data_IF_986150484156
#
_entry.id   IF_986150484156
#
_cell.length_a   1.000
_cell.length_b   1.000
_cell.length_c   1.000
_cell.angle_alpha   90.00
_cell.angle_beta   90.00
_cell.angle_gamma   90.00
#
_symmetry.space_group_name_H-M   'P 1'
#
loop_
_entity.id
_entity.type
_entity.pdbx_description
1 polymer ?
#
# COMPACT_ATOMS: atom_id res chain seq x y z
N UNK A 1 16.20 14.26 -13.70
CA UNK A 1 15.80 13.38 -12.56
C UNK A 1 15.51 14.58 -11.32
N UNK A 2 14.41 14.81 -10.92
CA UNK A 2 14.61 15.25 -9.60
C UNK A 2 14.85 14.75 -8.73
N UNK A 3 15.34 14.76 -7.69
CA UNK A 3 15.80 14.22 -6.40
C UNK A 3 15.48 15.09 -5.28
N UNK A 4 14.68 14.47 -4.27
CA UNK A 4 14.24 15.27 -3.21
C UNK A 4 15.54 14.70 -2.07
N UNK A 5 16.68 16.02 -2.53
CA UNK A 5 17.51 16.02 -1.27
C UNK A 5 17.39 15.78 0.68
N UNK A 6 16.05 15.76 1.01
CA UNK A 6 16.02 15.71 2.13
C UNK A 6 14.28 14.74 2.58
N UNK A 7 14.35 13.41 2.13
CA UNK A 7 12.95 12.72 1.65
C UNK A 7 12.12 12.82 3.19
N UNK A 8 12.98 12.19 4.22
CA UNK A 8 12.80 11.88 5.51
C UNK A 8 11.96 13.07 6.39
N UNK A 9 12.75 14.43 6.21
CA UNK A 9 12.43 15.85 6.25
C UNK A 9 11.23 16.23 5.62
N UNK A 10 11.03 16.43 4.34
CA UNK A 10 9.86 16.64 3.82
C UNK A 10 8.32 15.69 4.51
N UNK A 11 8.66 14.33 4.62
CA UNK A 11 7.39 13.68 5.41
C UNK A 11 7.15 13.97 6.89
N UNK A 12 8.18 14.22 7.30
CA UNK A 12 8.05 14.63 9.02
C UNK A 12 7.62 16.02 9.01
N UNK A 13 7.77 17.06 8.04
CA UNK A 13 6.69 17.94 8.56
C UNK A 13 5.55 18.10 7.61
N UNK A 14 5.33 16.91 6.96
CA UNK A 14 3.78 16.92 5.94
C UNK A 14 2.91 16.37 7.65
N UNK A 15 3.27 15.55 8.24
CA UNK A 15 2.97 14.69 9.08
C UNK A 15 2.84 15.62 10.20
N UNK A 16 3.39 16.51 10.68
CA UNK A 16 3.51 17.67 11.58
C UNK A 16 2.18 18.59 11.41
N UNK A 17 2.06 18.91 9.53
CA UNK A 17 1.19 19.91 9.57
C UNK A 17 0.09 19.57 9.45
N UNK A 18 -0.41 18.26 9.21
CA UNK A 18 -1.52 17.10 9.53
C UNK A 18 -1.72 17.41 11.08
N UNK A 19 -0.72 16.88 11.53
CA UNK A 19 -1.46 16.79 12.88
C UNK A 19 -1.76 17.87 13.90
N UNK A 20 -1.11 18.92 13.23
CA UNK A 20 -1.59 20.30 13.78
C UNK A 20 -2.99 20.97 13.33
N UNK A 21 -3.39 20.26 12.28
CA UNK A 21 -4.93 20.46 11.80
C UNK A 21 -5.87 19.34 12.73
N UNK A 22 -5.00 18.54 13.28
CA UNK A 22 -6.31 17.82 14.10
C UNK A 22 -6.06 16.24 12.83
N UNK A 23 -5.28 16.25 12.39
CA UNK A 23 -5.55 14.60 11.35
C UNK A 23 -4.77 13.91 13.11
N UNK A 24 -5.08 12.97 13.25
CA UNK A 24 -4.45 11.51 13.27
C UNK A 24 -4.04 10.67 12.66
N UNK A 25 -2.96 10.74 12.76
CA UNK A 25 -2.23 9.85 11.87
C UNK A 25 -1.58 8.18 12.82
N UNK A 26 -1.88 7.20 12.25
CA UNK A 26 -1.37 6.20 12.97
C UNK A 26 -0.70 5.16 11.83
N UNK A 27 0.37 4.89 12.31
CA UNK A 27 1.52 3.99 11.52
C UNK A 27 1.50 2.66 11.90
N UNK A 28 2.20 1.96 11.43
CA UNK A 28 2.39 0.53 11.67
C UNK A 28 0.81 0.09 12.17
N UNK A 29 -0.48 0.02 11.31
CA UNK A 29 -1.76 -0.13 11.59
C UNK A 29 -2.39 -0.56 10.95
N UNK A 30 -2.69 -1.61 10.49
CA UNK A 30 -3.55 -2.54 9.69
C UNK A 30 -4.75 -2.86 9.31
N UNK A 31 -5.68 -2.60 8.58
CA UNK A 31 -7.33 -2.58 8.14
C UNK A 31 -7.28 -3.81 7.74
N UNK A 32 -8.19 -5.05 8.89
CA UNK A 32 -7.96 -6.46 8.80
C UNK A 32 -9.71 -6.40 7.41
N UNK A 33 -10.81 -5.57 7.92
CA UNK A 33 -11.84 -5.65 7.30
C UNK A 33 -13.06 -4.52 7.86
N UNK A 34 -13.87 -4.47 6.35
CA UNK A 34 -15.26 -3.50 7.23
C UNK A 34 -16.21 -4.49 7.37
N UNK A 35 -16.68 -4.95 7.87
CA UNK A 35 -17.43 -5.52 8.53
C UNK A 35 -18.67 -4.97 8.27
N UNK A 36 -19.03 -3.83 8.51
CA UNK A 36 -20.22 -3.02 8.76
C UNK A 36 -19.92 -1.89 7.76
N UNK A 37 -21.06 -0.80 6.95
CA UNK A 37 -21.00 -0.04 6.43
C UNK A 37 -22.48 0.95 5.79
N UNK A 38 -22.87 1.68 6.31
CA UNK A 38 -23.64 2.37 6.56
C UNK A 38 -23.83 4.00 5.85
N UNK A 39 -25.04 4.43 5.46
CA UNK A 39 -24.88 6.08 5.37
C UNK A 39 -24.55 6.92 6.15
N UNK A 40 -24.63 6.44 7.62
CA UNK A 40 -24.09 6.90 8.80
C UNK A 40 -22.64 6.51 9.79
N UNK A 41 -22.46 5.43 9.60
CA UNK A 41 -21.40 4.53 10.13
C UNK A 41 -20.56 3.15 8.91
N UNK A 42 -19.70 3.61 9.64
CA UNK A 42 -18.71 2.49 8.61
C UNK A 42 -17.58 2.02 9.97
N UNK A 43 -17.84 0.62 10.42
CA UNK A 43 -17.15 0.05 11.30
C UNK A 43 -16.01 -0.76 10.79
N UNK A 44 -14.62 -0.32 11.57
CA UNK A 44 -13.20 -0.89 10.62
C UNK A 44 -12.67 -1.85 11.67
N UNK A 45 -12.38 -2.90 11.12
CA UNK A 45 -11.74 -3.42 12.17
C UNK A 45 -9.90 -3.15 12.05
N UNK A 46 -9.34 -2.98 12.73
CA UNK A 46 -7.89 -2.78 12.67
C UNK A 46 -6.84 -3.64 13.54
N UNK A 47 -5.92 -3.55 13.15
CA UNK A 47 -4.73 -5.12 13.72
C UNK A 47 -3.71 -4.10 13.83
N UNK A 48 -2.92 -3.82 14.78
CA UNK A 48 -1.80 -3.23 15.08
C UNK A 48 -0.76 -4.19 14.49
N UNK A 49 0.48 -3.66 14.03
CA UNK A 49 1.54 -4.73 13.72
C UNK A 49 3.10 -4.19 14.31
N UNK A 50 3.74 -5.12 14.47
CA UNK A 50 5.08 -4.83 15.18
C UNK A 50 5.66 -4.05 14.17
N UNK A 51 6.76 -2.98 14.55
CA UNK A 51 7.62 -2.49 13.79
C UNK A 51 8.57 -3.06 12.86
N UNK A 52 8.98 -3.52 11.66
CA UNK A 52 9.31 -4.70 11.38
C UNK A 52 10.62 -3.56 11.56
N UNK A 53 12.09 -4.10 12.70
CA UNK A 53 13.50 -3.65 12.28
C UNK A 53 14.40 -3.97 10.87
N UNK A 54 14.06 -5.21 10.15
CA UNK A 54 14.60 -6.13 9.28
C UNK A 54 13.46 -6.50 8.04
N UNK A 55 13.97 -6.40 6.67
CA UNK A 55 12.78 -7.13 6.10
C UNK A 55 12.92 -8.94 5.87
N UNK A 56 13.84 -9.65 7.19
CA UNK A 56 13.71 -10.79 7.27
C UNK A 56 12.51 -11.85 8.11
N UNK A 57 11.62 -10.92 8.59
CA UNK A 57 10.72 -11.76 9.30
C UNK A 57 9.69 -12.33 8.59
N UNK A 58 9.36 -13.41 8.67
CA UNK A 58 8.28 -14.37 8.37
C UNK A 58 6.88 -13.61 8.13
N UNK A 59 6.24 -13.28 7.35
CA UNK A 59 4.75 -13.25 6.73
C UNK A 59 3.72 -14.01 7.29
N UNK A 60 3.25 -13.25 8.71
CA UNK A 60 2.39 -14.25 9.30
C UNK A 60 2.73 -14.30 10.84
N UNK A 61 3.96 -13.62 12.32
CA UNK A 61 4.18 -12.92 12.92
C UNK A 61 3.39 -12.15 13.37
N UNK A 62 2.15 -11.31 12.74
CA UNK A 62 1.38 -10.45 13.62
C UNK A 62 0.11 -10.65 13.51
N UNK A 63 -0.24 -12.38 13.30
CA UNK A 63 -1.46 -12.70 13.04
C UNK A 63 -2.22 -12.82 14.29
N UNK A 64 -1.31 -13.17 15.26
CA UNK A 64 -1.52 -13.44 16.86
C UNK A 64 -2.11 -11.70 17.29
N UNK A 65 -2.13 -11.14 16.87
CA UNK A 65 -2.11 -9.60 17.27
C UNK A 65 -3.11 -9.85 17.62
N UNK A 66 -4.29 -8.96 18.80
CA UNK A 66 -5.77 -8.52 18.78
C UNK A 66 -6.19 -7.92 17.73
N UNK A 67 -7.41 -8.03 17.15
CA UNK A 67 -8.09 -7.28 16.42
C UNK A 67 -8.95 -6.04 17.84
N UNK A 68 -8.95 -5.03 17.29
CA UNK A 68 -9.52 -3.88 17.52
C UNK A 68 -10.63 -3.25 16.65
N UNK A 69 -11.83 -2.90 17.40
CA UNK A 69 -13.17 -2.35 16.64
C UNK A 69 -13.21 -1.04 16.61
N UNK A 70 -13.07 -0.20 15.72
CA UNK A 70 -13.61 1.27 15.67
C UNK A 70 -14.60 1.65 14.77
N UNK A 71 -15.38 2.77 14.96
CA UNK A 71 -16.42 3.72 14.53
C UNK A 71 -16.20 4.42 13.48
N UNK A 72 -16.47 4.96 12.47
CA UNK A 72 -16.22 6.50 11.61
C UNK A 72 -17.65 6.64 10.59
N UNK A 73 -17.82 8.03 10.26
CA UNK A 73 -18.95 8.18 9.88
C UNK A 73 -18.17 7.96 8.20
N UNK A 74 -17.41 8.10 8.14
CA UNK A 74 -17.08 7.85 6.82
C UNK A 74 -15.41 7.07 6.54
N UNK A 75 -15.45 6.56 5.15
CA UNK A 75 -14.31 6.16 4.94
C UNK A 75 -14.03 6.29 2.80
N UNK A 76 -12.41 6.69 3.48
CA UNK A 76 -11.83 6.78 1.81
C UNK A 76 -10.89 5.63 1.36
N UNK A 77 -10.51 4.97 0.78
CA UNK A 77 -10.20 3.61 0.89
C UNK A 77 -8.65 4.49 -0.50
N UNK A 78 -8.15 4.51 0.15
CA UNK A 78 -6.58 5.25 -0.85
C UNK A 78 -5.65 3.76 -1.39
N UNK A 79 -5.96 2.60 -1.96
CA UNK A 79 -5.38 1.55 -1.81
C UNK A 79 -5.51 0.58 -2.91
N UNK A 80 -5.21 0.23 -3.63
CA UNK A 80 -5.26 -0.85 -4.44
C UNK A 80 -6.87 -1.17 -4.49
N UNK A 81 -7.23 -1.53 -6.21
CA UNK A 81 -8.50 -1.82 -6.05
C UNK A 81 -9.07 -3.21 -5.44
N UNK A 82 -7.71 -4.20 -5.65
CA UNK A 82 -7.95 -5.51 -5.32
C UNK A 82 -7.91 -5.55 -3.37
N UNK A 83 -6.98 -4.60 -3.06
CA UNK A 83 -6.97 -4.55 -1.64
C UNK A 83 -8.03 -4.02 -1.59
N UNK A 84 -8.63 -2.97 -1.68
CA UNK A 84 -10.39 -2.54 -1.83
C UNK A 84 -10.89 -3.22 -1.58
N UNK A 85 -11.52 -4.27 -2.88
CA UNK A 85 -11.95 -4.97 -2.90
C UNK A 85 -12.74 -6.25 -1.67
N UNK A 86 -11.15 -6.93 -1.35
CA UNK A 86 -10.87 -7.78 -0.38
C UNK A 86 -11.28 -6.77 1.14
N UNK A 87 -10.82 -5.48 1.61
CA UNK A 87 -11.84 -5.04 2.90
C UNK A 87 -13.04 -4.85 3.11
N UNK A 88 -13.61 -4.02 1.30
CA UNK A 88 -14.85 -4.06 1.16
C UNK A 88 -16.06 -5.21 1.50
N UNK A 89 -15.27 -6.68 1.41
CA UNK A 89 -16.20 -8.00 1.31
C UNK A 89 -17.52 -7.90 0.96
N UNK A 90 -18.17 -8.20 2.12
CA UNK A 90 -19.97 -8.15 1.79
C UNK A 90 -20.16 -6.71 1.62
N UNK A 91 -19.94 -5.97 2.12
CA UNK A 91 -20.18 -4.73 2.55
C UNK A 91 -20.35 -4.07 0.95
N UNK A 92 -18.86 -4.42 0.01
CA UNK A 92 -19.53 -3.58 -1.04
C UNK A 92 -20.81 -3.76 -1.82
N UNK A 93 -21.15 -2.65 -2.59
CA UNK A 93 -22.24 -2.35 -3.26
C UNK A 93 -21.76 -3.06 -4.78
N UNK A 94 -23.02 -3.52 -5.25
CA UNK A 94 -23.11 -4.20 -6.91
C UNK A 94 -21.76 -3.36 -7.78
N UNK A 95 -22.09 -2.13 -7.72
CA UNK A 95 -21.33 -1.04 -8.26
C UNK A 95 -19.64 -1.56 -8.16
N UNK A 96 -19.61 -1.09 -7.01
CA UNK A 96 -18.01 -0.87 -6.51
C UNK A 96 -17.31 -2.51 -6.50
N UNK A 97 -18.39 -3.80 -6.37
CA UNK A 97 -18.08 -5.26 -7.04
C UNK A 97 -17.47 -5.09 -8.22
N UNK A 98 -18.21 -4.51 -9.41
CA UNK A 98 -18.29 -4.49 -10.83
C UNK A 98 -17.24 -3.70 -10.91
N UNK A 99 -16.77 -2.72 -10.62
CA UNK A 99 -15.77 -1.57 -11.07
C UNK A 99 -14.60 -2.09 -9.94
N UNK A 100 -14.25 -2.32 -9.00
CA UNK A 100 -12.84 -2.89 -8.16
C UNK A 100 -12.68 -4.42 -8.97
N UNK A 101 -13.83 -5.39 -9.42
CA UNK A 101 -13.66 -6.52 -9.81
C UNK A 101 -12.92 -6.78 -11.56
N UNK A 102 -13.27 -5.58 -11.76
CA UNK A 102 -12.69 -5.68 -13.40
C UNK A 102 -11.13 -4.84 -13.77
N UNK A 103 -10.84 -4.04 -12.11
CA UNK A 103 -9.18 -3.37 -12.47
C UNK A 103 -8.19 -4.23 -12.70
N UNK A 104 -7.70 -4.27 -14.06
CA UNK A 104 -6.55 -5.49 -14.41
C UNK A 104 -5.51 -4.20 -13.71
N UNK A 105 -4.47 -5.29 -13.14
CA UNK A 105 -2.95 -4.87 -12.95
C UNK A 105 -1.62 -5.37 -13.89
N UNK A 106 -1.38 -4.32 -13.72
CA UNK A 106 0.21 -4.63 -14.74
C UNK A 106 1.22 -4.82 -13.62
N UNK A 107 2.30 -6.10 -13.47
CA UNK A 107 3.65 -6.02 -12.25
C UNK A 107 4.75 -5.53 -13.02
N UNK A 108 4.98 -4.54 -13.29
CA UNK A 108 6.15 -4.05 -13.75
C UNK A 108 7.63 -4.23 -13.19
N UNK A 109 8.38 -4.85 -13.36
CA UNK A 109 9.64 -5.18 -12.58
C UNK A 109 10.67 -3.31 -12.90
N UNK A 110 11.34 -2.48 -12.30
CA UNK A 110 11.89 -1.78 -12.22
C UNK A 110 13.15 -2.23 -11.46
N UNK A 111 14.38 -2.87 -12.50
CA UNK A 111 15.58 -2.68 -11.50
C UNK A 111 16.37 -0.94 -11.77
N UNK A 112 17.04 -0.67 -10.70
CA UNK A 112 17.88 0.16 -10.25
C UNK A 112 19.13 -0.17 -9.70
N UNK A 113 20.06 0.16 -10.72
CA UNK A 113 21.45 -0.37 -10.22
C UNK A 113 22.21 0.70 -10.42
N UNK A 114 23.25 1.03 -9.33
CA UNK A 114 24.47 2.28 -9.41
C UNK A 114 25.70 1.67 -10.20
N UNK A 115 26.15 2.24 -10.89
CA UNK A 115 27.47 1.49 -12.04
C UNK A 115 28.09 2.40 -11.38
N UNK A 116 29.23 1.29 -10.44
CA UNK A 116 30.48 2.43 -9.91
C UNK A 116 31.41 2.45 -10.70
N UNK A 117 31.59 1.92 -12.13
CA UNK A 117 33.19 2.29 -12.80
C UNK A 117 32.42 3.15 -14.29
N UNK A 118 33.36 3.97 -14.43
CA UNK A 118 33.79 4.37 -15.75
C UNK A 118 32.82 4.28 -16.61
N UNK A 119 31.94 5.00 -17.22
CA UNK A 119 30.42 5.19 -18.27
C UNK A 119 31.61 4.89 -19.67
N UNK A 120 32.77 4.72 -19.93
CA UNK A 120 33.48 4.44 -20.86
C UNK A 120 33.08 3.09 -21.81
N UNK A 121 32.70 1.85 -20.35
CA UNK A 121 32.58 0.12 -20.54
C UNK A 121 31.36 -0.31 -20.64
N UNK A 122 30.41 0.75 -20.28
CA UNK A 122 28.56 -0.34 -20.38
C UNK A 122 28.79 -0.13 -21.95
N UNK A 123 28.19 -1.20 -22.32
CA UNK A 123 27.58 -2.04 -23.59
C UNK A 123 25.94 -1.25 -23.65
N UNK A 124 26.04 -0.37 -24.48
CA UNK A 124 25.03 0.40 -25.13
C UNK A 124 23.53 -0.01 -25.36
N UNK A 125 23.46 -1.63 -25.11
CA UNK A 125 22.51 -2.56 -25.48
C UNK A 125 21.84 -3.52 -24.18
N UNK A 126 20.92 -3.24 -23.01
CA UNK A 126 20.27 -4.02 -22.75
C UNK A 126 19.17 -5.20 -23.12
N UNK A 127 19.76 -5.92 -23.96
CA UNK A 127 18.54 -6.91 -24.39
C UNK A 127 17.85 -7.28 -23.34
N UNK A 128 16.36 -7.11 -22.88
CA UNK A 128 15.65 -7.50 -22.06
C UNK A 128 14.86 -8.61 -22.89
N UNK A 129 15.30 -10.35 -22.74
CA UNK A 129 14.74 -10.87 -23.24
C UNK A 129 13.13 -11.60 -22.53
N UNK A 130 12.37 -11.07 -22.54
CA UNK A 130 10.73 -11.40 -22.42
C UNK A 130 10.13 -12.09 -22.77
N UNK A 131 10.72 -13.24 -23.58
CA UNK A 131 10.37 -14.82 -23.85
C UNK A 131 9.83 -15.33 -23.07
N UNK A 132 9.67 -15.36 -21.85
CA UNK A 132 9.24 -15.99 -20.87
C UNK A 132 7.63 -15.56 -20.33
N UNK A 133 7.06 -14.38 -20.95
CA UNK A 133 5.62 -13.64 -19.95
C UNK A 133 4.97 -13.69 -21.05
N UNK A 134 4.34 -14.32 -22.28
CA UNK A 134 3.91 -14.64 -23.23
C UNK A 134 3.49 -16.06 -23.43
N UNK A 135 3.21 -16.69 -22.05
CA UNK A 135 2.54 -17.73 -22.10
C UNK A 135 1.08 -18.13 -21.67
N UNK A 136 0.62 -18.28 -23.51
CA UNK A 136 -0.72 -18.77 -23.86
C UNK A 136 -1.63 -18.65 -22.99
#
# INVERSE_FOLDING_TARGET
MVVFPEESKFYTKWQHDMESRGVTIRLNTEIVAIPERNKHRVRVQLRSRRPQPDHHNPVGADQDLPITEETYDEIVLCVLADTAKRLLGKTASFVERQVLGRTKWSDDITVTHTVSTDISDVPTTIKLNLKGLLGS
#
